data_IF_710926256014
#
_entry.id   IF_710926256014
#
_cell.length_a   1.000
_cell.length_b   1.000
_cell.length_c   1.000
_cell.angle_alpha   90.00
_cell.angle_beta   90.00
_cell.angle_gamma   90.00
#
_symmetry.space_group_name_H-M   'P 1'
#
loop_
_entity.id
_entity.type
_entity.pdbx_description
1 polymer ?
#
# COMPACT_ATOMS: atom_id res chain seq x y z
N UNK A 1 -31.84 -52.88 40.31
CA UNK A 1 -31.84 -53.59 39.20
C UNK A 1 -33.24 -53.71 38.28
N UNK A 2 -32.89 -53.02 37.02
CA UNK A 2 -31.74 -53.09 35.95
C UNK A 2 -32.24 -52.01 34.95
N UNK A 3 -31.77 -51.47 33.88
CA UNK A 3 -31.81 -50.37 33.41
C UNK A 3 -32.30 -50.64 32.23
N UNK A 4 -33.34 -49.37 31.64
CA UNK A 4 -33.43 -49.45 29.77
C UNK A 4 -32.60 -49.29 29.16
N UNK A 5 -33.24 -49.79 28.05
CA UNK A 5 -32.49 -49.97 26.77
C UNK A 5 -32.25 -48.43 25.74
N UNK A 6 -30.88 -47.82 25.49
CA UNK A 6 -31.16 -47.00 24.67
C UNK A 6 -31.24 -47.38 22.95
N UNK A 7 -31.74 -46.33 22.68
CA UNK A 7 -31.84 -45.71 20.74
C UNK A 7 -30.84 -45.30 20.50
N UNK A 8 -30.62 -46.21 18.80
CA UNK A 8 -28.66 -45.01 18.55
C UNK A 8 -29.04 -43.53 17.68
N UNK A 9 -28.15 -43.06 17.46
CA UNK A 9 -27.84 -41.62 17.85
C UNK A 9 -27.58 -41.75 15.95
N UNK A 10 -28.44 -40.96 15.32
CA UNK A 10 -27.75 -39.91 13.97
C UNK A 10 -26.84 -38.78 13.56
N UNK A 11 -25.87 -38.53 13.82
CA UNK A 11 -25.47 -37.89 13.29
C UNK A 11 -25.37 -37.86 11.34
N UNK A 12 -25.86 -36.71 10.97
CA UNK A 12 -25.95 -35.68 11.22
C UNK A 12 -24.69 -35.08 10.35
N UNK A 13 -24.84 -34.30 9.08
CA UNK A 13 -24.17 -33.66 8.30
C UNK A 13 -23.44 -32.67 9.04
N UNK A 14 -22.16 -32.46 9.51
CA UNK A 14 -21.82 -31.19 9.88
C UNK A 14 -20.30 -31.04 8.94
N UNK A 15 -21.08 -30.50 8.25
CA UNK A 15 -19.95 -29.48 7.34
C UNK A 15 -20.66 -27.90 6.49
N UNK A 16 -21.03 -27.14 7.16
CA UNK A 16 -21.02 -26.01 6.84
C UNK A 16 -21.56 -25.06 8.57
N UNK A 17 -20.57 -24.37 8.54
CA UNK A 17 -20.19 -22.99 9.24
C UNK A 17 -19.25 -23.39 10.24
N UNK A 18 -18.08 -22.46 9.63
CA UNK A 18 -17.26 -21.39 10.71
C UNK A 18 -16.23 -20.37 9.96
N UNK A 19 -17.34 -19.37 10.07
CA UNK A 19 -16.79 -18.22 9.25
C UNK A 19 -15.87 -17.81 10.96
N UNK A 20 -14.71 -16.53 10.33
CA UNK A 20 -14.64 -15.24 10.98
C UNK A 20 -13.85 -16.13 12.38
N UNK A 21 -12.40 -15.51 12.63
CA UNK A 21 -11.25 -14.79 12.88
C UNK A 21 -10.00 -15.48 12.71
N UNK A 22 -9.36 -15.10 11.71
CA UNK A 22 -8.10 -14.97 12.59
C UNK A 22 -7.56 -13.50 11.81
N UNK A 23 -7.51 -12.50 12.59
CA UNK A 23 -6.34 -11.26 13.22
C UNK A 23 -5.68 -10.74 11.70
N UNK A 24 -6.52 -9.69 11.77
CA UNK A 24 -5.22 -9.06 10.52
C UNK A 24 -4.38 -8.68 11.58
N UNK A 25 -3.33 -8.94 11.37
CA UNK A 25 -2.25 -8.48 11.93
C UNK A 25 -1.48 -7.25 10.88
N UNK A 26 -1.52 -5.93 11.23
CA UNK A 26 -1.04 -4.70 10.06
C UNK A 26 0.33 -5.45 9.43
N UNK A 27 0.45 -6.16 8.55
CA UNK A 27 2.37 -6.29 7.87
C UNK A 27 2.94 -4.94 7.67
N UNK A 28 4.64 -5.09 8.31
CA UNK A 28 5.20 -3.77 8.19
C UNK A 28 5.52 -3.53 6.81
N UNK A 29 5.30 -1.68 6.40
CA UNK A 29 5.76 -1.49 5.01
C UNK A 29 6.41 -1.63 4.87
N UNK A 30 7.11 -2.47 4.80
CA UNK A 30 8.69 -3.04 3.76
C UNK A 30 8.37 -2.95 2.31
N UNK A 31 9.34 -1.77 1.70
CA UNK A 31 9.32 -1.40 0.54
C UNK A 31 8.76 -3.06 -0.73
N UNK A 32 8.25 -2.85 -1.76
CA UNK A 32 8.13 -4.33 -2.63
C UNK A 32 9.97 -4.39 -2.96
N UNK A 33 10.31 -5.48 -3.35
CA UNK A 33 11.64 -6.29 -3.29
C UNK A 33 11.95 -5.40 -4.64
N UNK A 34 13.41 -4.39 -4.95
CA UNK A 34 13.68 -4.29 -6.63
C UNK A 34 13.81 -5.60 -7.40
N UNK A 35 13.42 -5.06 -8.38
CA UNK A 35 12.82 -6.00 -9.42
C UNK A 35 14.25 -6.93 -9.79
N UNK A 36 13.91 -8.03 -10.10
CA UNK A 36 15.35 -9.04 -10.13
C UNK A 36 15.97 -8.23 -11.25
N UNK A 37 17.37 -8.37 -11.09
CA UNK A 37 18.68 -7.44 -11.48
C UNK A 37 19.11 -8.95 -12.29
N UNK A 38 18.80 -9.03 -13.91
CA UNK A 38 18.98 -10.22 -14.43
C UNK A 38 20.59 -10.44 -14.27
N UNK A 39 21.15 -11.62 -14.06
CA UNK A 39 22.59 -11.73 -14.21
C UNK A 39 23.04 -12.21 -15.05
N UNK A 40 22.29 -11.96 -16.33
CA UNK A 40 22.81 -12.22 -17.64
C UNK A 40 23.71 -10.74 -17.77
N UNK A 41 24.94 -10.57 -18.44
CA UNK A 41 25.64 -10.17 -18.32
C UNK A 41 25.12 -8.46 -19.54
N UNK A 42 24.98 -7.69 -18.98
CA UNK A 42 24.12 -6.38 -19.85
C UNK A 42 25.62 -5.85 -20.74
N UNK A 43 25.10 -5.02 -21.54
CA UNK A 43 25.60 -4.28 -22.61
C UNK A 43 27.52 -4.05 -21.99
N UNK A 44 27.21 -2.92 -20.52
CA UNK A 44 28.55 -2.58 -20.04
C UNK A 44 29.69 -3.71 -19.57
N UNK A 45 28.75 -4.73 -18.97
CA UNK A 45 29.44 -5.83 -18.28
C UNK A 45 29.69 -6.51 -19.71
N UNK A 46 29.79 -6.46 -20.98
CA UNK A 46 30.06 -7.45 -21.41
C UNK A 46 31.06 -6.71 -22.29
N UNK A 47 31.14 -5.55 -22.25
CA UNK A 47 32.33 -4.72 -22.36
C UNK A 47 33.56 -5.09 -21.79
N UNK A 48 33.50 -4.97 -19.92
CA UNK A 48 34.29 -5.13 -19.76
C UNK A 48 35.22 -6.52 -19.97
N UNK A 49 34.34 -7.62 -20.84
CA UNK A 49 34.89 -8.60 -20.14
C UNK A 49 35.65 -8.81 -21.85
N UNK A 50 35.13 -8.36 -22.78
CA UNK A 50 36.07 -7.88 -23.96
C UNK A 50 37.04 -7.77 -23.89
N UNK A 51 36.97 -6.02 -23.23
CA UNK A 51 38.32 -5.23 -22.65
C UNK A 51 39.45 -5.79 -22.01
N UNK A 52 39.08 -6.85 -20.74
CA UNK A 52 39.81 -7.82 -20.52
C UNK A 52 40.18 -9.01 -21.42
N UNK A 53 39.91 -9.70 -22.05
CA UNK A 53 40.42 -10.49 -22.91
C UNK A 53 41.46 -10.22 -24.13
N UNK A 54 40.73 -8.93 -24.56
CA UNK A 54 41.96 -8.13 -25.67
C UNK A 54 42.90 -7.99 -24.96
N UNK A 55 42.99 -7.64 -23.70
CA UNK A 55 44.16 -6.79 -22.62
C UNK A 55 45.33 -8.14 -22.75
N UNK A 56 44.19 -9.10 -22.01
CA UNK A 56 45.23 -10.43 -21.74
C UNK A 56 45.95 -10.94 -23.57
N UNK A 57 45.29 -11.10 -24.66
CA UNK A 57 45.55 -11.74 -25.70
C UNK A 57 46.72 -10.40 -26.24
N UNK A 58 46.86 -9.50 -25.73
CA UNK A 58 47.79 -8.25 -26.12
C UNK A 58 49.04 -8.45 -25.30
N UNK A 59 48.79 -8.67 -24.18
CA UNK A 59 49.86 -8.82 -22.66
C UNK A 59 50.49 -10.46 -23.51
N UNK A 60 49.85 -11.41 -23.84
CA UNK A 60 50.46 -12.91 -24.35
C UNK A 60 51.23 -12.56 -25.42
N UNK A 61 51.19 -11.85 -26.39
CA UNK A 61 51.45 -11.27 -28.05
C UNK A 61 52.85 -10.46 -27.48
N UNK A 62 52.83 -9.41 -26.82
CA UNK A 62 54.18 -9.09 -26.17
C UNK A 62 55.47 -9.63 -25.69
N UNK A 63 55.09 -10.87 -24.94
CA UNK A 63 56.07 -11.91 -24.71
C UNK A 63 56.00 -13.10 -25.92
N UNK A 64 56.63 -12.38 -26.84
CA UNK A 64 56.59 -13.41 -28.14
C UNK A 64 58.33 -14.48 -27.72
N UNK A 65 58.20 -15.49 -27.85
CA UNK A 65 59.22 -16.42 -27.74
C UNK A 65 61.07 -15.99 -28.16
N UNK A 66 60.84 -15.20 -29.36
CA UNK A 66 61.83 -14.38 -29.50
C UNK A 66 62.61 -13.66 -28.47
N UNK A 67 61.52 -12.64 -27.67
CA UNK A 67 61.55 -11.87 -26.76
C UNK A 67 62.41 -12.88 -25.26
N UNK A 68 61.80 -13.77 -24.74
CA UNK A 68 62.09 -14.45 -23.99
C UNK A 68 63.46 -14.85 -23.87
N UNK A 69 63.54 -16.14 -25.61
CA UNK A 69 64.66 -16.54 -26.41
C UNK A 69 66.13 -15.78 -25.78
N UNK A 70 66.00 -14.55 -26.31
CA UNK A 70 67.07 -13.14 -25.85
C UNK A 70 67.77 -13.34 -24.61
N UNK A 71 66.42 -13.45 -23.58
CA UNK A 71 66.98 -13.38 -22.08
C UNK A 71 67.83 -14.49 -21.80
N UNK A 72 67.48 -15.91 -22.34
CA UNK A 72 68.47 -16.87 -22.29
C UNK A 72 69.08 -17.52 -23.44
N UNK A 73 70.11 -16.83 -23.56
CA UNK A 73 70.68 -17.14 -24.73
C UNK A 73 71.47 -18.65 -24.71
N UNK A 74 72.01 -18.77 -23.37
CA UNK A 74 73.12 -20.27 -22.97
C UNK A 74 71.72 -21.61 -23.12
N UNK A 75 70.41 -21.55 -23.16
CA UNK A 75 69.76 -22.84 -22.77
C UNK A 75 68.67 -22.49 -24.33
N UNK A 76 68.73 -21.31 -25.31
CA UNK A 76 68.13 -21.24 -26.39
C UNK A 76 68.89 -21.57 -27.56
N UNK A 77 70.64 -21.92 -27.09
CA UNK A 77 71.34 -22.41 -27.77
C UNK A 77 71.08 -23.90 -27.79
N UNK A 78 71.22 -24.17 -26.78
CA UNK A 78 71.80 -26.24 -26.07
C UNK A 78 70.74 -26.39 -26.27
N UNK A 79 69.60 -26.42 -25.85
CA UNK A 79 68.21 -27.14 -25.37
C UNK A 79 66.82 -25.93 -26.10
N UNK A 80 66.86 -25.82 -27.24
CA UNK A 80 65.43 -25.38 -27.49
C UNK A 80 64.35 -25.62 -27.19
N UNK A 81 64.34 -26.49 -27.37
CA UNK A 81 62.80 -27.56 -27.69
C UNK A 81 62.03 -27.31 -25.88
N UNK A 82 63.19 -27.55 -25.05
CA UNK A 82 62.67 -27.28 -23.51
C UNK A 82 62.28 -26.31 -23.49
N UNK A 83 63.47 -25.12 -23.94
CA UNK A 83 63.03 -23.64 -23.72
C UNK A 83 61.76 -23.17 -24.16
N UNK A 84 61.27 -24.03 -25.28
CA UNK A 84 59.66 -23.51 -25.76
C UNK A 84 58.44 -24.51 -25.04
N UNK A 85 58.89 -25.29 -24.76
CA UNK A 85 58.02 -25.91 -24.08
C UNK A 85 57.30 -25.29 -22.86
N UNK A 86 58.99 -24.39 -22.15
CA UNK A 86 58.12 -23.61 -20.32
C UNK A 86 57.99 -22.76 -20.81
N UNK A 87 58.49 -21.74 -22.49
CA UNK A 87 57.35 -20.30 -22.49
C UNK A 87 55.95 -21.21 -23.11
N UNK A 88 56.02 -21.92 -23.66
CA UNK A 88 54.61 -22.30 -23.89
C UNK A 88 53.30 -22.65 -22.57
N UNK A 89 54.35 -23.22 -21.76
CA UNK A 89 53.67 -23.73 -20.41
C UNK A 89 53.77 -22.46 -19.23
N UNK A 90 54.42 -21.79 -19.31
CA UNK A 90 54.26 -20.38 -19.08
C UNK A 90 52.99 -19.73 -18.75
N UNK A 91 52.91 -19.24 -20.77
CA UNK A 91 51.99 -18.43 -21.16
C UNK A 91 50.58 -18.87 -21.04
N UNK A 92 50.23 -20.21 -21.56
CA UNK A 92 49.14 -20.94 -20.78
C UNK A 92 48.52 -20.78 -19.03
N UNK A 93 49.49 -21.06 -18.80
CA UNK A 93 49.40 -20.80 -16.99
C UNK A 93 48.77 -19.28 -16.47
N UNK A 94 49.52 -18.70 -17.53
CA UNK A 94 49.16 -16.96 -16.84
C UNK A 94 48.00 -16.86 -17.56
N UNK A 95 47.80 -17.28 -18.76
CA UNK A 95 46.41 -17.13 -19.42
C UNK A 95 45.37 -17.65 -18.89
N UNK A 96 45.20 -19.00 -18.21
CA UNK A 96 44.64 -19.90 -17.13
C UNK A 96 44.28 -19.02 -15.69
N UNK A 97 45.37 -19.10 -15.67
CA UNK A 97 45.35 -18.15 -13.96
C UNK A 97 44.62 -17.19 -13.88
N UNK A 98 45.16 -16.25 -15.11
CA UNK A 98 44.55 -14.58 -15.11
C UNK A 98 42.71 -14.50 -15.65
N UNK A 99 42.38 -15.10 -16.32
CA UNK A 99 40.95 -15.65 -16.64
C UNK A 99 40.12 -16.53 -15.23
N UNK A 100 40.76 -17.10 -14.74
CA UNK A 100 40.57 -17.67 -13.24
C UNK A 100 40.03 -16.44 -12.22
N UNK A 101 40.79 -16.31 -12.61
CA UNK A 101 41.61 -15.03 -10.94
C UNK A 101 40.10 -13.96 -11.76
N UNK A 102 40.10 -13.60 -12.52
CA UNK A 102 39.12 -12.46 -13.47
C UNK A 102 37.58 -13.04 -13.07
N UNK A 103 36.99 -14.43 -13.14
CA UNK A 103 36.11 -14.78 -12.96
C UNK A 103 35.83 -14.81 -11.20
N UNK A 104 36.55 -15.13 -11.00
CA UNK A 104 36.77 -15.26 -9.19
C UNK A 104 36.20 -13.61 -8.72
N UNK A 105 36.91 -12.47 -9.20
CA UNK A 105 36.63 -11.19 -9.22
C UNK A 105 35.03 -10.61 -9.24
N UNK A 106 34.66 -11.38 -10.84
CA UNK A 106 33.67 -10.99 -11.17
C UNK A 106 32.19 -11.40 -10.34
N UNK A 107 32.62 -12.34 -9.83
CA UNK A 107 31.78 -13.43 -8.83
C UNK A 107 31.62 -12.73 -7.60
N UNK A 108 32.68 -12.10 -6.98
CA UNK A 108 33.01 -11.70 -5.58
C UNK A 108 32.50 -10.56 -5.24
N UNK A 109 32.36 -9.67 -6.06
CA UNK A 109 32.54 -8.26 -6.18
C UNK A 109 31.20 -8.22 -6.64
N UNK A 110 30.40 -9.26 -7.28
CA UNK A 110 28.81 -8.99 -7.86
C UNK A 110 29.19 -8.18 -8.99
N UNK A 111 29.89 -8.05 -9.45
CA UNK A 111 29.80 -6.96 -10.54
C UNK A 111 29.13 -6.88 -11.45
N UNK A 112 28.54 -7.68 -12.51
CA UNK A 112 27.03 -8.20 -13.11
C UNK A 112 26.34 -7.27 -13.28
N UNK A 113 25.64 -7.92 -11.55
CA UNK A 113 24.65 -7.06 -11.18
C UNK A 113 24.64 -5.73 -10.72
N UNK A 114 26.00 -5.39 -10.17
CA UNK A 114 26.24 -3.63 -10.18
C UNK A 114 25.95 -2.84 -11.46
N UNK A 115 27.01 -3.47 -12.86
CA UNK A 115 26.56 -2.98 -14.18
C UNK A 115 25.38 -2.94 -14.36
N UNK A 116 24.64 -3.89 -14.04
CA UNK A 116 23.59 -3.82 -14.98
C UNK A 116 22.64 -2.93 -14.79
N UNK A 117 22.84 -2.74 -13.29
CA UNK A 117 21.94 -2.04 -12.19
C UNK A 117 22.27 -0.69 -12.59
N UNK A 118 23.76 -0.62 -12.98
CA UNK A 118 24.12 1.33 -13.38
C UNK A 118 23.43 1.48 -14.81
N UNK A 119 23.45 0.22 -15.48
CA UNK A 119 22.70 1.07 -16.98
C UNK A 119 21.23 0.69 -16.92
N UNK A 120 20.43 0.09 -15.59
CA UNK A 120 19.01 0.52 -15.45
C UNK A 120 18.99 1.95 -15.29
N UNK A 121 19.64 2.53 -14.16
CA UNK A 121 19.60 4.05 -13.55
C UNK A 121 19.82 5.11 -14.87
N UNK A 122 21.04 5.13 -15.61
CA UNK A 122 21.13 5.28 -16.73
C UNK A 122 20.49 5.60 -17.82
N UNK A 123 19.56 4.45 -18.29
CA UNK A 123 18.68 4.33 -18.82
C UNK A 123 16.78 5.17 -18.00
N UNK A 124 17.19 4.77 -16.88
CA UNK A 124 15.48 5.81 -16.02
C UNK A 124 16.08 6.95 -16.27
N UNK A 125 17.13 7.49 -16.01
CA UNK A 125 17.71 8.65 -15.82
C UNK A 125 17.43 9.53 -17.31
N UNK A 126 17.85 8.83 -18.51
CA UNK A 126 17.23 9.70 -19.84
C UNK A 126 16.28 9.73 -19.55
N UNK A 127 15.47 8.75 -19.43
CA UNK A 127 13.68 8.69 -19.75
C UNK A 127 13.30 10.54 -18.98
N UNK A 128 13.68 10.22 -17.85
CA UNK A 128 13.43 11.43 -17.09
C UNK A 128 13.51 12.96 -17.74
N UNK A 129 15.24 12.80 -18.06
CA UNK A 129 15.21 14.42 -18.97
C UNK A 129 14.66 14.43 -19.83
N UNK A 130 14.56 13.30 -20.75
CA UNK A 130 13.98 13.33 -21.85
C UNK A 130 12.22 13.75 -21.37
N UNK A 131 11.44 13.54 -20.52
CA UNK A 131 10.18 13.61 -19.90
C UNK A 131 10.34 15.64 -19.62
N UNK A 132 11.55 15.79 -19.78
CA UNK A 132 11.66 17.45 -19.02
C UNK A 132 12.18 17.74 -17.32
N UNK A 133 12.09 16.54 -16.73
CA UNK A 133 12.80 16.53 -15.09
C UNK A 133 14.08 17.53 -15.07
N UNK A 134 14.08 18.87 -14.78
CA UNK A 134 15.36 19.54 -14.14
C UNK A 134 16.42 18.52 -13.81
N UNK A 135 17.89 19.04 -14.46
CA UNK A 135 19.18 18.59 -13.98
C UNK A 135 18.94 19.06 -12.18
N UNK A 136 19.39 17.73 -11.02
CA UNK A 136 19.22 18.28 -9.88
C UNK A 136 20.94 19.01 -9.78
N UNK A 137 20.74 20.10 -9.06
CA UNK A 137 21.59 21.71 -9.12
C UNK A 137 22.52 21.13 -7.87
N UNK A 138 21.90 19.97 -7.31
CA UNK A 138 23.21 19.81 -5.65
C UNK A 138 23.70 18.32 -5.88
N UNK A 139 24.74 18.06 -5.87
CA UNK A 139 25.11 16.65 -5.92
C UNK A 139 24.96 15.65 -4.81
N UNK A 140 24.74 14.58 -4.96
CA UNK A 140 24.06 13.73 -4.03
C UNK A 140 24.64 13.64 -2.36
N UNK A 141 26.31 13.62 -2.43
CA UNK A 141 27.23 13.91 -1.89
C UNK A 141 27.34 15.34 -0.73
N UNK A 142 26.38 15.93 -0.99
CA UNK A 142 26.53 17.32 -0.59
C UNK A 142 25.58 17.74 0.09
N UNK A 143 24.59 16.34 0.36
CA UNK A 143 23.22 16.19 1.00
C UNK A 143 23.54 16.19 2.66
N UNK A 144 22.67 16.79 3.58
CA UNK A 144 23.24 16.81 4.70
C UNK A 144 21.83 15.38 5.41
N UNK A 145 22.92 14.92 6.77
CA UNK A 145 21.97 13.38 6.98
C UNK A 145 20.03 13.76 6.92
N UNK A 146 20.17 15.02 7.69
CA UNK A 146 18.34 15.27 7.63
C UNK A 146 17.80 15.45 6.10
N UNK A 147 18.38 15.82 5.51
CA UNK A 147 17.88 16.24 4.12
C UNK A 147 17.93 15.07 3.77
N UNK A 148 18.78 13.57 3.64
CA UNK A 148 18.81 12.61 3.07
C UNK A 148 17.12 11.72 3.83
N UNK A 149 17.55 11.99 5.52
CA UNK A 149 16.07 11.13 6.34
C UNK A 149 14.84 12.02 5.69
N UNK A 150 14.51 13.00 5.49
CA UNK A 150 13.16 13.65 5.15
C UNK A 150 13.30 13.20 3.78
N UNK A 151 14.06 13.27 3.05
CA UNK A 151 13.70 12.54 1.46
C UNK A 151 13.43 10.94 1.46
N UNK A 152 13.48 10.65 2.59
CA UNK A 152 12.81 9.11 2.37
C UNK A 152 11.58 9.06 3.15
N UNK A 153 11.60 9.84 4.16
CA UNK A 153 10.30 9.93 4.88
C UNK A 153 9.00 10.50 4.18
N UNK A 154 9.49 11.44 2.96
CA UNK A 154 8.47 12.12 2.05
C UNK A 154 7.96 11.29 1.51
N UNK A 155 7.86 9.88 0.88
CA UNK A 155 6.91 8.89 0.30
C UNK A 155 5.70 8.42 0.88
N UNK A 156 6.07 8.09 1.70
CA UNK A 156 5.14 7.32 3.08
C UNK A 156 4.41 8.55 3.86
N UNK A 157 4.88 9.99 3.88
CA UNK A 157 4.42 11.07 4.75
C UNK A 157 3.13 11.36 3.82
N UNK A 158 3.55 11.10 2.43
CA UNK A 158 2.95 11.85 1.11
C UNK A 158 1.46 10.78 1.29
N UNK A 159 1.73 9.28 0.97
CA UNK A 159 1.01 7.86 1.28
C UNK A 159 -0.36 8.06 2.51
N UNK A 160 0.34 8.35 3.57
CA UNK A 160 -0.30 8.32 4.69
C UNK A 160 -1.00 9.77 4.44
N UNK A 161 -0.63 11.10 4.67
CA UNK A 161 -1.48 12.26 4.39
C UNK A 161 -2.87 12.24 3.02
N UNK A 162 -2.63 10.95 2.09
CA UNK A 162 -3.93 10.66 0.41
C UNK A 162 -4.61 9.95 1.38
N UNK A 163 -4.13 8.76 2.02
CA UNK A 163 -5.25 8.21 2.96
C UNK A 163 -6.10 8.46 4.01
N UNK A 164 -5.57 9.82 4.70
CA UNK A 164 -6.16 10.73 5.60
C UNK A 164 -7.39 11.73 5.27
N UNK A 165 -6.91 11.90 3.94
CA UNK A 165 -7.65 12.64 2.88
C UNK A 165 -8.60 12.17 2.44
N UNK A 166 -8.53 11.28 2.27
CA UNK A 166 -9.55 10.28 1.50
C UNK A 166 -10.85 10.07 2.43
N UNK A 167 -10.40 9.95 4.04
CA UNK A 167 -11.19 9.13 4.89
C UNK A 167 -11.95 10.32 5.26
N UNK A 168 -11.31 11.93 5.31
CA UNK A 168 -11.93 13.07 5.57
C UNK A 168 -12.79 13.12 4.50
N UNK A 169 -12.73 13.19 3.24
CA UNK A 169 -13.81 13.39 2.54
C UNK A 169 -14.66 12.55 2.24
N UNK A 170 -14.53 11.27 2.63
CA UNK A 170 -15.88 10.34 2.86
C UNK A 170 -16.67 10.79 4.03
N UNK A 171 -15.69 11.24 4.89
CA UNK A 171 -16.72 11.22 6.60
C UNK A 171 -17.74 12.73 6.13
N UNK A 172 -16.91 13.78 5.76
CA UNK A 172 -17.64 15.13 5.31
C UNK A 172 -18.97 14.72 4.44
N UNK A 173 -18.68 14.10 3.79
CA UNK A 173 -19.78 13.76 2.30
C UNK A 173 -20.82 12.67 3.18
N UNK A 174 -20.49 12.33 4.34
CA UNK A 174 -21.95 10.89 5.09
C UNK A 174 -22.01 12.01 6.09
N UNK A 175 -21.33 12.56 6.90
CA UNK A 175 -22.03 14.30 7.70
C UNK A 175 -22.94 14.81 7.37
N UNK A 176 -22.60 15.60 5.69
CA UNK A 176 -23.53 16.50 4.79
C UNK A 176 -24.81 15.77 4.44
N UNK A 177 -24.58 14.15 4.04
CA UNK A 177 -25.64 13.54 3.87
C UNK A 177 -26.82 13.05 5.17
N UNK A 178 -26.15 12.50 6.72
CA UNK A 178 -26.87 12.84 7.73
C UNK A 178 -27.09 14.14 8.22
N UNK A 179 -26.42 15.47 8.05
CA UNK A 179 -27.20 16.67 7.81
C UNK A 179 -28.36 16.87 7.51
N UNK A 180 -28.26 16.71 5.62
CA UNK A 180 -29.84 16.63 5.32
C UNK A 180 -30.74 16.32 5.75
N UNK A 181 -30.35 14.68 5.97
CA UNK A 181 -31.56 13.82 6.14
C UNK A 181 -31.99 14.36 7.91
N UNK A 182 -31.41 15.17 8.49
CA UNK A 182 -31.91 15.13 10.01
C UNK A 182 -32.74 17.16 9.84
N UNK A 183 -31.95 17.14 8.80
CA UNK A 183 -33.03 18.38 8.48
C UNK A 183 -34.46 18.26 7.95
N UNK A 184 -34.54 17.36 6.71
CA UNK A 184 -35.52 16.59 6.15
C UNK A 184 -36.86 16.62 7.43
N UNK A 185 -35.93 15.31 8.04
CA UNK A 185 -37.02 14.40 9.45
C UNK A 185 -37.34 15.75 10.48
N UNK A 186 -36.67 16.57 10.80
CA UNK A 186 -37.67 17.76 11.82
C UNK A 186 -38.39 18.59 11.07
N UNK A 187 -38.17 18.68 9.86
CA UNK A 187 -39.23 19.13 8.97
C UNK A 187 -40.78 18.46 9.16
N UNK A 188 -40.11 17.06 8.65
CA UNK A 188 -41.38 16.22 8.33
C UNK A 188 -42.42 15.86 9.88
N UNK A 189 -41.32 15.96 11.22
CA UNK A 189 -41.87 15.94 12.42
C UNK A 189 -43.06 17.46 12.73
N UNK A 190 -42.12 18.55 12.26
CA UNK A 190 -43.25 19.94 12.58
C UNK A 190 -44.34 19.44 12.14
N UNK A 191 -44.36 19.53 10.85
CA UNK A 191 -45.75 19.32 9.75
C UNK A 191 -46.64 17.99 10.41
N UNK A 192 -46.26 16.84 10.99
CA UNK A 192 -47.19 15.78 12.11
C UNK A 192 -47.47 16.97 13.40
N UNK A 193 -46.63 17.45 13.59
CA UNK A 193 -47.16 18.02 14.68
C UNK A 193 -48.37 19.20 14.41
N UNK A 194 -48.25 19.95 13.53
CA UNK A 194 -49.31 20.70 13.44
C UNK A 194 -50.52 20.03 13.12
N UNK A 195 -50.30 18.88 12.16
CA UNK A 195 -51.71 18.12 11.79
C UNK A 195 -51.86 17.52 13.01
N UNK A 196 -51.51 16.83 13.77
CA UNK A 196 -51.95 16.39 14.95
C UNK A 196 -52.51 17.60 15.56
N UNK A 197 -51.78 18.73 16.07
CA UNK A 197 -52.99 19.61 16.88
C UNK A 197 -54.20 20.26 15.70
N UNK A 198 -54.14 20.25 14.96
CA UNK A 198 -55.75 20.62 13.98
C UNK A 198 -56.75 19.26 14.24
N UNK A 199 -55.94 17.96 14.07
CA UNK A 199 -57.17 17.19 14.46
C UNK A 199 -57.39 17.02 15.91
N UNK A 200 -56.47 17.34 16.85
CA UNK A 200 -56.99 17.64 18.74
C UNK A 200 -57.90 18.89 18.45
N UNK A 201 -57.91 20.20 17.68
CA UNK A 201 -58.55 20.95 17.68
C UNK A 201 -60.05 20.66 17.04
N UNK A 202 -60.17 19.90 15.73
CA UNK A 202 -61.29 19.61 15.71
C UNK A 202 -62.12 18.72 16.10
N UNK A 203 -61.05 17.45 17.04
CA UNK A 203 -61.89 17.11 17.69
C UNK A 203 -62.17 17.21 19.35
N UNK A 204 -61.73 18.44 20.03
CA UNK A 204 -62.31 19.28 21.10
C UNK A 204 -63.71 20.20 20.50
N UNK A 205 -63.49 20.42 19.14
CA UNK A 205 -64.73 20.91 18.46
C UNK A 205 -65.80 20.26 18.52
N UNK A 206 -65.66 18.76 18.19
CA UNK A 206 -66.60 17.91 17.51
C UNK A 206 -67.41 17.82 19.20
N UNK A 207 -66.40 17.46 20.22
CA UNK A 207 -67.01 16.77 21.49
C UNK A 207 -67.53 18.37 22.31
N UNK A 208 -67.02 19.55 21.96
CA UNK A 208 -67.72 20.94 22.75
C UNK A 208 -69.43 20.72 21.82
N UNK A 209 -69.21 20.38 20.32
CA UNK A 209 -70.97 20.42 19.51
C UNK A 209 -71.84 19.46 19.91
N UNK A 210 -71.26 18.37 20.26
CA UNK A 210 -71.98 17.16 21.06
C UNK A 210 -72.50 17.72 22.44
N UNK A 211 -71.21 18.73 23.51
CA UNK A 211 -72.15 18.81 23.99
C UNK A 211 -73.09 19.82 24.52
N UNK A 212 -73.20 20.57 23.39
CA UNK A 212 -73.98 21.69 22.85
C UNK A 212 -75.63 21.03 22.34
N UNK A 213 -74.98 20.11 21.45
CA UNK A 213 -76.48 19.17 21.09
C UNK A 213 -77.20 18.50 21.78
N UNK A 214 -76.47 17.66 23.19
CA UNK A 214 -77.24 17.16 24.17
C UNK A 214 -78.21 17.37 24.42
N UNK A 215 -79.23 16.71 24.45
CA UNK A 215 -80.84 17.41 24.38
C UNK A 215 -81.06 17.46 26.10
N UNK A 216 -80.35 16.82 26.74
CA UNK A 216 -80.05 17.24 28.51
C UNK A 216 -79.13 18.60 28.87
N UNK A 217 -78.33 18.94 27.69
CA UNK A 217 -77.49 20.33 28.21
C UNK A 217 -78.40 21.64 28.13
N UNK A 218 -79.63 21.40 27.61
CA UNK A 218 -80.28 22.53 28.07
C UNK A 218 -81.23 22.40 29.20
N UNK A 219 -81.55 21.58 29.79
CA UNK A 219 -82.03 21.01 30.49
C UNK A 219 -81.28 21.04 31.89
N UNK A 220 -79.77 20.87 32.02
CA UNK A 220 -78.93 20.91 32.89
C UNK A 220 -78.41 22.36 33.56
N UNK A 221 -78.42 23.40 32.33
CA UNK A 221 -78.07 24.70 32.01
C UNK A 221 -79.51 25.79 32.85
N UNK A 222 -80.84 25.25 32.36
CA UNK A 222 -81.91 25.60 33.03
C UNK A 222 -82.20 25.14 34.69
N UNK A 223 -81.94 24.05 34.96
CA UNK A 223 -81.50 23.30 35.95
C UNK A 223 -80.43 24.15 36.81
N UNK A 224 -79.34 24.32 36.60
CA UNK A 224 -78.36 25.23 37.07
C UNK A 224 -78.80 26.71 37.31
N UNK A 225 -79.29 27.31 36.43
CA UNK A 225 -79.68 28.88 36.63
C UNK A 225 -81.18 28.51 37.32
N UNK A 226 -81.73 27.76 37.76
CA UNK A 226 -82.54 27.51 38.73
C UNK A 226 -82.15 27.25 40.09
N UNK A 227 -81.23 26.49 39.71
CA UNK A 227 -80.53 26.07 41.33
C UNK A 227 -79.68 27.74 42.05
N UNK A 228 -78.83 28.32 40.75
CA UNK A 228 -77.87 29.62 41.57
C UNK A 228 -79.54 30.47 41.71
N UNK A 229 -80.89 31.17 40.91
CA UNK A 229 -81.09 31.38 41.43
C UNK A 229 -81.90 31.15 42.75
N UNK A 230 -81.90 29.90 43.19
CA UNK A 230 -82.77 29.74 44.24
C UNK A 230 -81.38 29.68 45.67
N UNK A 231 -80.49 29.78 45.45
CA UNK A 231 -79.33 30.04 46.00
C UNK A 231 -79.05 31.90 46.46
N UNK A 232 -79.41 32.28 45.06
CA UNK A 232 -79.37 33.89 45.45
C UNK A 232 -80.70 34.49 46.26
N UNK A 233 -81.89 33.86 46.06
CA UNK A 233 -82.84 33.87 46.96
C UNK A 233 -82.67 33.37 48.82
N UNK A 234 -82.02 32.40 48.76
CA UNK A 234 -81.60 31.92 50.13
C UNK A 234 -80.34 32.95 50.42
N UNK A 235 -79.83 33.43 49.65
CA UNK A 235 -78.69 34.67 50.66
C UNK A 235 -79.22 35.69 51.12
N UNK A 236 -79.38 36.03 52.48
CA UNK A 236 -80.11 37.10 53.09
C UNK A 236 -79.65 38.19 52.94
#
# INVERSE_FOLDING_TARGET
MTPQPTPPAPDGHAQQQQEEHQLQNPASPSPPPPAPVPLTPGPRASRLQQVFSEALLRTLRANSYANFAACFPTPAKRVPHSLESVWRQLNAKLEESARAEFEDVLRDREVIKGLNELDRLVGEARLRRENGEREAVLPPHTLGANELYQAHLAPYLSEAQASLNTKLETVQKENAQLSEKVAFQRREIEQLLAGLEAVISDVEGAAAATTELDPNHSLRKEAQEMDDEIKAAQRP
#
